data_IF_413390641403
#
_entry.id   IF_413390641403
#
_cell.length_a   1.000
_cell.length_b   1.000
_cell.length_c   1.000
_cell.angle_alpha   90.00
_cell.angle_beta   90.00
_cell.angle_gamma   90.00
#
_symmetry.space_group_name_H-M   'P 1'
#
loop_
_entity.id
_entity.type
_entity.pdbx_description
1 polymer ?
#
# COMPACT_ATOMS: atom_id res chain seq x y z
N UNK A 1 16.38 0.87 -10.13
CA UNK A 1 17.16 1.61 -8.63
C UNK A 1 17.94 2.76 -9.60
N UNK A 2 18.33 4.16 -9.20
CA UNK A 2 18.57 5.01 -9.96
C UNK A 2 20.46 4.64 -8.74
N UNK A 3 21.06 5.09 -9.37
CA UNK A 3 22.83 4.88 -9.16
C UNK A 3 23.01 6.19 -8.10
N UNK A 4 23.37 6.17 -7.06
CA UNK A 4 23.55 7.26 -6.53
C UNK A 4 24.17 8.68 -6.40
N UNK A 5 24.63 8.47 -8.29
CA UNK A 5 24.95 10.25 -9.08
C UNK A 5 24.18 10.64 -9.63
N UNK A 6 23.40 10.11 -10.30
CA UNK A 6 21.72 9.75 -11.01
C UNK A 6 20.88 10.36 -10.18
N UNK A 7 20.78 9.76 -9.00
CA UNK A 7 20.00 10.05 -8.01
C UNK A 7 20.29 11.69 -7.69
N UNK A 8 21.09 11.93 -7.04
CA UNK A 8 22.27 13.21 -6.91
C UNK A 8 21.53 14.09 -7.91
N UNK A 9 22.13 14.69 -9.04
CA UNK A 9 22.30 15.19 -9.95
C UNK A 9 20.45 15.31 -10.00
N UNK A 10 19.49 14.42 -10.31
CA UNK A 10 18.15 14.68 -10.14
C UNK A 10 17.52 15.43 -9.11
N UNK A 11 18.28 15.00 -7.58
CA UNK A 11 17.65 15.83 -6.60
C UNK A 11 18.35 17.15 -6.52
N UNK A 12 19.28 17.82 -6.85
CA UNK A 12 20.17 19.19 -7.39
C UNK A 12 19.20 19.15 -8.17
N UNK A 13 18.75 19.35 -9.77
CA UNK A 13 18.01 19.72 -10.47
C UNK A 13 16.57 20.16 -9.94
N UNK A 14 16.05 18.75 -9.47
CA UNK A 14 14.52 19.09 -8.99
C UNK A 14 14.66 20.18 -8.08
N UNK A 15 15.56 20.30 -6.83
CA UNK A 15 15.64 21.32 -5.77
C UNK A 15 16.47 22.92 -6.11
N UNK A 16 16.97 22.67 -7.05
CA UNK A 16 17.64 23.82 -8.10
C UNK A 16 17.04 25.30 -7.38
N UNK A 17 15.75 25.79 -7.24
CA UNK A 17 15.37 26.54 -7.46
C UNK A 17 14.11 27.04 -5.69
N UNK A 18 14.85 25.76 -4.92
CA UNK A 18 14.12 25.68 -3.35
C UNK A 18 15.13 26.95 -2.73
N UNK A 19 14.24 27.92 -2.16
CA UNK A 19 14.72 28.91 -1.42
C UNK A 19 14.54 28.41 -0.16
N UNK A 20 15.36 28.87 0.91
CA UNK A 20 15.40 28.66 1.83
C UNK A 20 14.27 29.43 2.57
N UNK A 21 13.56 30.78 2.66
CA UNK A 21 12.92 31.19 3.02
C UNK A 21 11.63 30.29 2.31
N UNK A 22 11.39 30.06 1.38
CA UNK A 22 9.98 29.11 0.89
C UNK A 22 9.62 27.88 2.11
N UNK A 23 10.73 27.82 2.41
CA UNK A 23 10.55 26.25 3.72
C UNK A 23 9.77 26.72 4.43
N UNK A 24 9.82 27.83 5.07
CA UNK A 24 9.05 27.89 6.49
C UNK A 24 7.65 27.99 5.99
N UNK A 25 6.90 27.92 4.73
CA UNK A 25 5.75 27.63 4.33
C UNK A 25 5.41 26.60 3.26
N UNK A 26 5.79 25.40 3.98
CA UNK A 26 5.68 23.95 3.34
C UNK A 26 3.93 24.26 2.77
N UNK A 27 2.99 24.54 2.93
CA UNK A 27 1.78 24.73 2.21
C UNK A 27 1.62 25.43 1.09
N UNK A 28 2.92 26.38 0.49
CA UNK A 28 2.84 27.27 -0.63
C UNK A 28 4.16 26.96 -1.58
N UNK A 29 4.72 25.51 -1.30
CA UNK A 29 5.89 25.10 -2.08
C UNK A 29 5.50 24.60 -3.17
N UNK A 30 5.52 25.15 -4.77
CA UNK A 30 5.12 25.11 -5.87
C UNK A 30 5.78 23.70 -6.37
N UNK A 31 6.59 23.45 -6.02
CA UNK A 31 7.05 21.69 -5.92
C UNK A 31 6.21 20.72 -4.95
N UNK A 32 5.17 21.13 -4.17
CA UNK A 32 4.71 20.09 -4.12
C UNK A 32 3.36 20.06 -4.29
N UNK A 33 2.68 19.21 -5.32
CA UNK A 33 1.33 18.95 -5.86
C UNK A 33 0.31 18.71 -4.04
N UNK A 34 -0.03 19.80 -3.17
CA UNK A 34 -0.31 19.77 -1.94
C UNK A 34 -2.20 18.71 -2.30
N UNK A 35 -1.95 18.11 -2.18
CA UNK A 35 -3.23 17.17 -2.14
C UNK A 35 -4.26 18.13 -0.91
N UNK A 36 -5.51 18.69 -1.22
CA UNK A 36 -6.56 19.10 -0.31
C UNK A 36 -6.68 17.77 0.61
N UNK A 37 -7.07 18.76 1.95
CA UNK A 37 -7.43 18.39 3.21
C UNK A 37 -8.73 17.11 3.08
N UNK A 38 -9.08 16.09 3.30
CA UNK A 38 -9.87 15.23 3.33
C UNK A 38 -10.68 15.35 4.78
N UNK A 39 -11.80 15.74 5.02
CA UNK A 39 -12.73 15.43 6.05
C UNK A 39 -13.42 14.43 6.57
N UNK A 40 -13.80 14.00 7.41
CA UNK A 40 -13.70 13.32 9.01
C UNK A 40 -14.49 11.92 7.95
N UNK A 41 -15.47 12.89 6.77
CA UNK A 41 -16.43 11.81 6.21
C UNK A 41 -16.03 10.90 5.16
N UNK A 42 -15.08 11.40 4.53
CA UNK A 42 -13.90 10.76 3.73
C UNK A 42 -13.11 9.77 4.52
N UNK A 43 -13.08 9.75 5.65
CA UNK A 43 -12.00 8.56 5.99
C UNK A 43 -12.22 7.92 7.46
N UNK A 44 -13.75 8.59 7.90
CA UNK A 44 -13.80 7.53 8.97
C UNK A 44 -14.14 6.15 8.64
N UNK A 45 -14.42 5.50 8.04
CA UNK A 45 -14.12 4.51 7.61
C UNK A 45 -13.05 3.64 7.67
N UNK A 46 -12.05 4.38 7.05
CA UNK A 46 -10.99 3.98 6.36
C UNK A 46 -9.79 3.01 7.36
N UNK A 47 -9.63 1.98 6.90
CA UNK A 47 -8.86 1.13 7.68
C UNK A 47 -7.39 0.84 7.25
N UNK A 48 -6.59 0.80 8.67
CA UNK A 48 -5.32 1.33 8.26
C UNK A 48 -4.81 -0.37 8.13
N UNK A 49 -3.87 -0.68 6.95
CA UNK A 49 -3.09 -2.31 6.95
C UNK A 49 -1.98 -1.81 6.67
N UNK A 50 -1.26 -2.97 6.80
CA UNK A 50 0.26 -2.94 6.71
C UNK A 50 0.90 -3.41 5.25
N UNK A 51 0.26 -3.59 4.28
CA UNK A 51 0.04 -2.94 3.03
C UNK A 51 -0.69 -3.48 1.71
N UNK A 52 -0.16 -3.38 0.65
CA UNK A 52 -1.42 -3.52 -0.52
C UNK A 52 -1.62 -4.64 -0.60
N UNK A 53 -1.07 -5.83 -0.13
CA UNK A 53 -1.30 -6.88 -0.28
C UNK A 53 -2.16 -7.87 0.56
N UNK A 54 -2.37 -6.83 1.63
CA UNK A 54 -3.54 -6.91 2.17
C UNK A 54 -4.70 -6.47 1.93
N UNK A 55 -4.70 -5.36 1.66
CA UNK A 55 -6.26 -5.17 0.66
C UNK A 55 -6.58 -5.99 -0.09
N UNK A 56 -5.65 -6.81 -1.04
CA UNK A 56 -6.42 -7.93 -1.49
C UNK A 56 -7.02 -8.73 -0.97
N UNK A 57 -6.83 -9.45 0.20
CA UNK A 57 -7.03 -10.18 0.89
C UNK A 57 -8.94 -9.85 1.53
N UNK A 58 -9.08 -8.46 1.32
CA UNK A 58 -10.18 -7.87 1.79
C UNK A 58 -11.04 -7.66 0.48
N UNK A 59 -10.37 -7.45 -0.83
CA UNK A 59 -11.16 -7.67 -1.18
C UNK A 59 -12.39 -8.94 -2.14
N UNK A 60 -13.44 -8.43 -2.74
CA UNK A 60 -14.62 -9.55 -2.91
C UNK A 60 -13.56 -10.65 -3.99
N UNK A 61 -14.00 -12.10 -3.88
CA UNK A 61 -13.53 -12.46 -4.20
C UNK A 61 -14.34 -13.52 -5.74
N UNK A 62 -14.15 -13.61 -6.29
CA UNK A 62 -14.88 -14.32 -7.70
C UNK A 62 -15.42 -13.42 -8.24
N UNK A 63 -14.86 -12.25 -8.55
CA UNK A 63 -14.87 -10.94 -9.01
C UNK A 63 -14.24 -10.61 -10.43
N UNK A 64 -14.98 -9.41 -10.84
CA UNK A 64 -14.33 -8.94 -12.58
C UNK A 64 -13.48 -7.69 -12.11
N UNK A 65 -12.31 -7.71 -12.23
CA UNK A 65 -11.32 -6.60 -11.37
C UNK A 65 -10.42 -6.56 -13.04
N UNK A 66 -9.55 -5.18 -12.85
CA UNK A 66 -8.70 -4.58 -13.73
C UNK A 66 -7.71 -4.07 -12.95
N UNK A 67 -6.48 -4.71 -13.52
CA UNK A 67 -5.65 -4.03 -13.26
C UNK A 67 -4.82 -3.13 -14.41
N UNK A 68 -4.80 -1.71 -14.07
CA UNK A 68 -3.98 -0.50 -15.34
C UNK A 68 -2.85 -0.28 -14.52
N UNK A 69 -2.18 -0.36 -15.47
CA UNK A 69 -0.17 -0.35 -15.46
C UNK A 69 0.34 -1.47 -14.74
N UNK A 70 0.33 -2.94 -15.87
CA UNK A 70 0.37 -4.69 -15.65
C UNK A 70 2.43 -4.29 -15.41
N UNK A 71 2.74 -3.53 -16.36
CA UNK A 71 4.36 -3.50 -16.72
C UNK A 71 4.83 -4.81 -16.41
N UNK A 72 5.94 -5.64 -15.34
CA UNK A 72 6.34 -6.90 -15.43
C UNK A 72 5.26 -8.03 -15.59
N UNK A 73 3.73 -7.49 -14.98
CA UNK A 73 2.88 -8.81 -14.14
C UNK A 73 3.26 -9.27 -13.29
N UNK A 74 4.08 -8.60 -12.38
CA UNK A 74 4.03 -8.72 -10.81
C UNK A 74 2.84 -8.67 -9.91
N UNK A 75 2.33 -7.82 -9.91
CA UNK A 75 1.26 -7.49 -9.15
C UNK A 75 0.14 -8.37 -9.61
N UNK A 76 -0.22 -8.69 -10.99
CA UNK A 76 -1.11 -9.45 -11.53
C UNK A 76 -0.94 -10.69 -11.06
N UNK A 77 0.04 -11.28 -10.80
CA UNK A 77 0.27 -12.86 -10.06
C UNK A 77 -0.20 -12.89 -8.79
N UNK A 78 -0.16 -11.59 -7.82
CA UNK A 78 -0.71 -11.47 -6.40
C UNK A 78 -2.20 -11.38 -6.16
N UNK A 79 -2.71 -10.85 -7.60
CA UNK A 79 -4.02 -10.37 -7.56
C UNK A 79 -4.79 -12.14 -7.87
N UNK A 80 -4.00 -12.98 -8.68
CA UNK A 80 -4.59 -14.08 -9.01
C UNK A 80 -4.43 -14.95 -7.67
N UNK A 81 -3.43 -14.77 -6.73
CA UNK A 81 -3.35 -15.52 -6.20
C UNK A 81 -3.52 -15.58 -4.60
N UNK A 82 -4.19 -14.04 -4.40
CA UNK A 82 -4.95 -13.51 -2.81
C UNK A 82 -5.93 -13.84 -3.36
N UNK A 83 -6.80 -12.32 -4.30
CA UNK A 83 -8.30 -11.95 -4.49
C UNK A 83 -8.91 -12.93 -5.52
N UNK A 84 -8.45 -14.14 -6.06
CA UNK A 84 -8.71 -14.81 -6.48
C UNK A 84 -10.03 -14.72 -7.47
N UNK A 85 -9.62 -13.55 -8.28
CA UNK A 85 -11.01 -12.71 -9.01
C UNK A 85 -11.25 -14.43 -10.34
N UNK A 86 -12.58 -14.09 -10.71
CA UNK A 86 -13.39 -14.88 -12.18
C UNK A 86 -12.79 -14.30 -13.57
N UNK A 87 -12.55 -13.01 -13.32
CA UNK A 87 -11.93 -12.46 -14.52
C UNK A 87 -10.94 -11.20 -14.22
N UNK A 88 -9.54 -11.10 -14.80
CA UNK A 88 -9.12 -10.13 -14.43
C UNK A 88 -8.69 -9.36 -15.95
N UNK A 89 -8.66 -8.21 -16.04
CA UNK A 89 -8.33 -7.29 -17.12
C UNK A 89 -7.09 -6.64 -16.96
N UNK A 90 -5.99 -7.36 -17.86
CA UNK A 90 -4.87 -6.62 -17.58
C UNK A 90 -4.84 -5.38 -18.91
N UNK A 91 -4.67 -4.24 -18.55
CA UNK A 91 -4.42 -2.86 -18.94
C UNK A 91 -2.88 -2.38 -19.29
N UNK A 92 -2.45 -2.41 -20.16
CA UNK A 92 -1.26 -1.67 -20.41
C UNK A 92 -1.02 -0.96 -22.21
N UNK A 93 0.02 -0.06 -21.35
CA UNK A 93 0.27 0.80 -23.11
C UNK A 93 0.92 -0.39 -23.71
N UNK A 94 1.80 -1.03 -23.37
CA UNK A 94 2.47 -2.34 -24.05
C UNK A 94 3.04 -3.38 -23.24
N UNK A 95 2.68 -4.73 -23.84
CA UNK A 95 2.75 -5.82 -23.15
C UNK A 95 4.53 -6.39 -23.39
N UNK A 96 5.51 -5.78 -24.14
CA UNK A 96 6.59 -6.34 -24.06
C UNK A 96 7.42 -6.52 -22.97
N UNK A 97 7.36 -5.54 -21.58
CA UNK A 97 8.12 -6.30 -20.65
C UNK A 97 7.53 -7.50 -20.26
N UNK A 98 6.05 -7.11 -19.99
CA UNK A 98 5.39 -8.22 -19.60
C UNK A 98 5.77 -9.48 -20.23
N UNK A 99 5.49 -10.14 -21.68
CA UNK A 99 5.55 -11.02 -22.46
C UNK A 99 7.47 -11.20 -22.19
N UNK A 100 8.37 -10.70 -21.96
CA UNK A 100 9.32 -11.34 -21.45
C UNK A 100 9.70 -11.84 -20.30
N UNK A 101 8.96 -11.49 -19.52
CA UNK A 101 8.73 -11.81 -17.81
C UNK A 101 8.22 -13.25 -17.98
N UNK A 102 7.10 -13.65 -18.67
CA UNK A 102 5.95 -14.79 -18.96
C UNK A 102 7.04 -15.36 -19.64
N UNK A 103 7.88 -15.29 -20.80
CA UNK A 103 8.88 -16.20 -21.38
C UNK A 103 9.80 -16.84 -20.52
N UNK A 104 10.31 -16.31 -19.13
CA UNK A 104 10.73 -16.82 -18.17
C UNK A 104 10.31 -17.77 -17.17
N UNK A 105 9.03 -18.24 -17.59
CA UNK A 105 7.73 -19.20 -16.24
C UNK A 105 8.03 -18.55 -14.82
N UNK A 106 8.14 -17.05 -14.59
CA UNK A 106 8.27 -16.70 -13.77
C UNK A 106 6.68 -16.37 -13.36
N UNK A 107 5.26 -16.35 -13.94
CA UNK A 107 4.09 -15.97 -13.99
C UNK A 107 3.09 -17.19 -14.24
N UNK A 108 3.10 -18.42 -13.73
CA UNK A 108 2.61 -19.67 -13.26
C UNK A 108 0.95 -19.35 -13.75
N UNK A 109 0.26 -18.54 -12.66
CA UNK A 109 -0.71 -18.14 -12.39
C UNK A 109 -1.36 -16.95 -13.75
N UNK A 110 -0.99 -16.44 -13.80
CA UNK A 110 -0.91 -14.97 -15.14
C UNK A 110 -1.11 -16.24 -16.59
N UNK A 111 -0.06 -17.11 -16.41
CA UNK A 111 -0.01 -18.44 -17.97
C UNK A 111 -1.35 -18.63 -18.12
N UNK A 112 -1.40 -19.66 -16.92
CA UNK A 112 -2.66 -20.09 -17.00
C UNK A 112 -4.00 -19.42 -17.15
N UNK A 113 -3.77 -18.27 -16.65
CA UNK A 113 -5.11 -17.60 -16.63
C UNK A 113 -5.19 -17.08 -18.21
N UNK A 114 -4.60 -16.40 -18.51
CA UNK A 114 -4.02 -16.61 -20.10
C UNK A 114 -4.82 -17.89 -21.04
N UNK A 115 -4.49 -18.70 -20.88
CA UNK A 115 -4.54 -20.01 -21.14
C UNK A 115 -5.86 -20.32 -21.19
N UNK A 116 -6.81 -19.95 -20.22
CA UNK A 116 -7.97 -20.56 -19.53
C UNK A 116 -9.23 -19.81 -19.55
N UNK A 117 -8.75 -18.01 -20.03
CA UNK A 117 -9.76 -17.03 -20.66
C UNK A 117 -9.69 -16.41 -19.44
N UNK A 118 -9.17 -16.86 -17.50
CA UNK A 118 -9.83 -15.84 -16.57
C UNK A 118 -8.46 -14.72 -17.03
N UNK A 119 -7.64 -14.56 -17.47
CA UNK A 119 -6.81 -13.58 -17.65
C UNK A 119 -7.15 -12.67 -19.25
N UNK A 120 -7.19 -11.44 -19.60
CA UNK A 120 -7.64 -10.85 -20.43
C UNK A 120 -6.52 -9.58 -20.49
N UNK A 121 -5.75 -9.57 -21.85
CA UNK A 121 -4.77 -8.67 -22.13
C UNK A 121 -5.47 -7.58 -22.68
N UNK A 122 -5.10 -6.08 -22.50
CA UNK A 122 -5.74 -5.03 -23.21
C UNK A 122 -5.14 -3.92 -23.70
N UNK A 123 -4.21 -4.12 -24.45
CA UNK A 123 -2.74 -3.38 -25.34
C UNK A 123 -3.47 -1.56 -25.72
N UNK A 124 -2.73 -0.80 -24.98
CA UNK A 124 -2.88 0.73 -25.25
C UNK A 124 -3.33 1.90 -24.13
N UNK A 125 -3.68 2.95 -24.59
CA UNK A 125 -3.86 3.88 -23.03
C UNK A 125 -4.86 3.65 -22.46
N UNK A 126 -4.66 3.38 -20.86
CA UNK A 126 -5.41 3.22 -19.95
C UNK A 126 -6.95 4.34 -20.05
N UNK A 127 -6.69 5.18 -20.26
CA UNK A 127 -8.61 5.70 -19.90
C UNK A 127 -9.12 5.31 -21.57
N UNK A 128 -8.36 5.03 -22.35
CA UNK A 128 -9.51 4.63 -23.79
C UNK A 128 -9.43 2.62 -23.60
N UNK A 129 -9.27 2.07 -22.78
CA UNK A 129 -9.19 1.44 -22.89
C UNK A 129 -10.32 0.39 -21.65
N UNK A 130 -10.27 1.30 -20.49
CA UNK A 130 -11.13 1.71 -19.35
C UNK A 130 -12.33 2.35 -19.89
N UNK A 131 -12.55 3.29 -20.79
CA UNK A 131 -13.70 3.71 -21.47
C UNK A 131 -14.34 2.40 -22.53
N UNK A 132 -13.82 1.85 -22.76
CA UNK A 132 -14.56 0.83 -24.06
C UNK A 132 -15.43 -0.06 -23.12
N UNK A 133 -15.07 -0.95 -21.74
CA UNK A 133 -15.98 -1.36 -20.85
C UNK A 133 -17.44 -0.79 -20.52
N UNK A 134 -18.66 -1.57 -20.29
CA UNK A 134 -19.78 -1.32 -19.71
C UNK A 134 -19.45 -0.83 -18.07
N UNK A 135 -20.67 0.46 -17.81
CA UNK A 135 -20.81 0.85 -16.91
C UNK A 135 -20.99 -0.22 -16.13
N UNK A 136 -20.73 -0.28 -14.67
CA UNK A 136 -20.95 -0.88 -13.84
C UNK A 136 -20.37 -2.36 -14.01
N UNK A 137 -19.22 -2.76 -14.55
CA UNK A 137 -18.75 -3.94 -14.56
C UNK A 137 -17.52 -4.57 -13.87
N UNK A 138 -16.85 -3.71 -13.35
CA UNK A 138 -16.15 -4.29 -12.25
C UNK A 138 -16.48 -4.31 -10.61
N UNK A 139 -15.74 -5.02 -10.19
CA UNK A 139 -15.95 -5.07 -8.53
C UNK A 139 -15.06 -4.36 -8.25
N UNK A 140 -13.44 -3.92 -8.80
CA UNK A 140 -12.65 -2.75 -8.28
C UNK A 140 -12.03 -2.93 -9.27
N UNK A 141 -11.15 -1.70 -9.30
CA UNK A 141 -9.95 -1.96 -10.45
C UNK A 141 -8.52 -1.17 -9.94
N UNK A 142 -7.45 -1.70 -9.90
CA UNK A 142 -6.38 -1.37 -9.51
C UNK A 142 -5.78 -0.66 -10.33
N UNK A 143 -5.03 0.53 -10.09
CA UNK A 143 -4.69 1.94 -10.85
C UNK A 143 -3.19 1.94 -10.65
N UNK A 144 -1.96 1.43 -11.36
CA UNK A 144 -0.77 1.65 -11.22
C UNK A 144 -0.07 1.92 -12.54
N UNK A 145 -0.84 2.61 -12.90
CA UNK A 145 0.02 3.34 -14.10
C UNK A 145 0.77 4.52 -14.41
N UNK A 146 -0.28 6.02 -15.10
CA UNK A 146 0.86 6.93 -14.35
C UNK A 146 0.53 7.57 -13.07
N UNK A 147 2.02 8.02 -12.66
CA UNK A 147 1.37 8.74 -11.48
C UNK A 147 1.59 10.26 -11.74
N UNK A 148 1.54 10.62 -12.65
CA UNK A 148 1.66 12.13 -12.83
C UNK A 148 0.03 12.73 -12.66
N UNK A 149 -0.06 13.91 -11.86
CA UNK A 149 -1.43 14.62 -11.82
C UNK A 149 -2.64 14.05 -12.97
N UNK A 150 -2.45 14.65 -14.13
CA UNK A 150 -2.81 14.54 -15.31
C UNK A 150 -3.70 13.08 -15.60
N UNK A 151 -2.30 11.93 -15.77
CA UNK A 151 -2.96 10.68 -15.91
C UNK A 151 -3.40 9.79 -14.69
N UNK A 152 -3.07 10.39 -13.39
CA UNK A 152 -4.27 9.90 -12.75
C UNK A 152 -5.71 10.51 -12.83
N UNK A 153 -5.91 11.88 -12.97
CA UNK A 153 -7.36 12.54 -12.98
C UNK A 153 -7.81 11.40 -14.47
N UNK A 154 -7.05 11.20 -15.35
CA UNK A 154 -8.33 10.36 -16.76
C UNK A 154 -8.37 9.31 -16.16
N UNK A 155 -7.75 8.59 -15.59
CA UNK A 155 -8.10 6.80 -15.02
C UNK A 155 -9.09 7.28 -14.25
N UNK A 156 -9.55 7.82 -12.90
CA UNK A 156 -10.28 7.64 -12.24
C UNK A 156 -11.16 8.30 -12.81
N UNK A 157 -11.44 9.70 -14.03
CA UNK A 157 -12.61 10.26 -14.77
C UNK A 157 -13.12 8.78 -15.87
N UNK A 158 -12.45 7.86 -16.22
CA UNK A 158 -12.68 6.57 -16.74
C UNK A 158 -13.30 5.26 -16.03
N UNK A 159 -12.53 5.48 -14.80
CA UNK A 159 -12.45 4.08 -13.70
C UNK A 159 -13.78 4.29 -13.14
N UNK A 160 -14.44 5.53 -12.73
CA UNK A 160 -14.89 5.32 -11.61
C UNK A 160 -16.74 4.98 -12.02
N UNK A 161 -17.19 5.35 -13.18
CA UNK A 161 -18.10 5.29 -13.99
C UNK A 161 -18.64 3.41 -14.51
N UNK A 162 -17.21 2.60 -14.18
CA UNK A 162 -16.49 1.49 -14.51
C UNK A 162 -16.82 0.19 -13.74
N UNK A 163 -16.67 1.03 -12.17
CA UNK A 163 -16.97 0.08 -10.85
C UNK A 163 -18.71 0.01 -10.63
N UNK A 164 -19.03 -0.99 -10.33
CA UNK A 164 -20.05 -1.17 -9.64
C UNK A 164 -20.63 -0.01 -8.20
N UNK A 165 -21.44 -0.16 -8.11
CA UNK A 165 -22.07 1.02 -7.35
C UNK A 165 -21.68 0.91 -5.51
N UNK A 166 -21.29 -0.80 -5.30
CA UNK A 166 -20.58 -0.95 -4.03
C UNK A 166 -19.26 -1.50 -4.43
N UNK A 167 -18.51 -1.37 -5.76
CA UNK A 167 -17.09 -1.48 -5.97
C UNK A 167 -16.36 -0.14 -5.64
N UNK A 168 -14.81 -0.54 -6.01
CA UNK A 168 -13.88 0.13 -5.30
C UNK A 168 -12.84 0.36 -6.52
N UNK A 169 -11.95 1.68 -6.16
CA UNK A 169 -11.08 1.77 -6.72
C UNK A 169 -9.61 1.74 -5.99
N UNK A 170 -8.94 0.84 -6.31
CA UNK A 170 -7.31 1.21 -5.17
C UNK A 170 -6.73 1.64 -6.59
N UNK A 171 -5.81 2.23 -5.49
CA UNK A 171 -4.87 3.50 -6.31
C UNK A 171 -3.33 2.82 -5.49
N UNK A 172 -2.12 2.93 -6.05
CA UNK A 172 -0.40 2.31 -5.79
C UNK A 172 0.00 3.66 -5.37
N UNK A 173 1.00 4.11 -5.12
CA UNK A 173 2.23 4.93 -4.78
C UNK A 173 0.90 5.99 -4.62
N UNK A 174 -0.18 6.33 -3.43
CA UNK A 174 -0.44 7.48 -2.92
C UNK A 174 0.50 8.18 -1.94
N UNK A 175 0.77 9.14 -3.07
CA UNK A 175 1.95 10.31 -2.41
C UNK A 175 1.98 10.99 -3.73
N UNK A 176 2.26 12.26 -3.14
CA UNK A 176 3.17 13.62 -3.30
C UNK A 176 4.07 13.90 -4.17
N UNK A 177 5.26 12.64 -3.75
CA UNK A 177 6.80 12.70 -4.31
C UNK A 177 7.18 11.38 -3.84
N UNK A 178 7.82 11.19 -5.21
CA UNK A 178 8.34 9.66 -5.56
C UNK A 178 10.23 9.91 -5.11
N UNK A 179 10.45 9.28 -3.44
CA UNK A 179 11.97 9.08 -3.60
C UNK A 179 12.69 8.58 -3.93
N UNK A 180 12.17 7.62 -5.12
CA UNK A 180 12.97 6.64 -5.91
C UNK A 180 13.46 7.39 -7.51
N UNK A 181 12.14 8.32 -7.70
CA UNK A 181 12.27 8.17 -9.28
C UNK A 181 13.07 10.17 -8.86
N UNK A 182 12.68 10.67 -7.71
CA UNK A 182 12.94 11.92 -7.49
C UNK A 182 11.87 13.16 -7.98
N UNK A 183 10.82 12.44 -8.30
CA UNK A 183 9.87 13.57 -8.98
C UNK A 183 8.67 13.80 -7.82
N UNK A 184 7.59 15.02 -8.65
CA UNK A 184 6.24 14.65 -8.03
C UNK A 184 5.66 13.65 -8.85
N UNK A 185 4.87 13.04 -8.07
CA UNK A 185 3.52 12.70 -7.92
C UNK A 185 2.59 13.29 -7.85
N UNK A 186 1.04 12.85 -8.27
CA UNK A 186 -0.16 13.78 -8.46
C UNK A 186 -0.94 12.67 -7.70
N UNK A 187 -0.72 11.45 -7.75
CA UNK A 187 -1.85 10.69 -6.95
C UNK A 187 -2.75 10.79 -5.92
N UNK A 188 -2.22 11.58 -4.77
CA UNK A 188 -3.07 11.87 -3.85
C UNK A 188 -3.40 13.41 -3.87
N UNK A 189 -3.24 14.18 -4.76
CA UNK A 189 -3.80 15.20 -4.98
C UNK A 189 -5.20 14.80 -5.81
N UNK A 190 -4.97 13.85 -6.49
CA UNK A 190 -6.42 13.49 -7.88
C UNK A 190 -7.00 12.62 -7.01
N UNK A 191 -6.91 11.70 -6.10
CA UNK A 191 -7.73 10.97 -5.25
C UNK A 191 -8.30 12.20 -4.20
N UNK A 192 -7.79 12.66 -3.87
CA UNK A 192 -8.40 13.50 -2.62
C UNK A 192 -9.21 14.69 -3.20
N UNK A 193 -9.09 15.56 -4.70
CA UNK A 193 -10.10 15.68 -5.14
C UNK A 193 -10.91 15.42 -5.69
N UNK A 194 -11.08 14.00 -6.28
CA UNK A 194 -12.18 13.34 -6.82
C UNK A 194 -12.86 12.79 -5.55
N UNK A 195 -12.50 12.71 -4.71
CA UNK A 195 -13.20 12.26 -2.82
C UNK A 195 -14.33 13.35 -2.86
N UNK A 196 -13.40 14.34 -2.44
CA UNK A 196 -14.52 15.58 -1.85
C UNK A 196 -15.39 15.76 -3.05
N UNK A 197 -14.93 16.23 -4.31
CA UNK A 197 -15.75 16.56 -5.75
C UNK A 197 -16.95 14.97 -5.70
N UNK A 198 -16.52 14.53 -5.46
CA UNK A 198 -17.57 12.93 -6.02
C UNK A 198 -18.33 12.56 -4.53
N UNK A 199 -18.13 12.81 -3.49
CA UNK A 199 -18.84 12.32 -2.50
C UNK A 199 -18.69 10.30 -1.88
N UNK A 200 -17.11 10.51 -2.47
CA UNK A 200 -15.96 9.57 -2.35
C UNK A 200 -15.35 8.99 -0.91
N UNK A 201 -15.49 7.66 -0.55
CA UNK A 201 -14.56 7.88 0.67
C UNK A 201 -13.26 7.13 1.03
N UNK A 202 -12.57 7.39 1.09
CA UNK A 202 -10.83 5.84 1.56
C UNK A 202 -11.59 4.99 2.58
N UNK A 203 -11.23 3.91 2.09
CA UNK A 203 -11.47 3.01 2.80
C UNK A 203 -10.55 1.80 3.66
N UNK A 204 -10.02 2.10 2.84
CA UNK A 204 -8.44 1.35 2.95
C UNK A 204 -7.00 2.06 2.79
N UNK A 205 -6.20 2.14 4.00
CA UNK A 205 -4.96 3.24 3.80
C UNK A 205 -4.17 1.83 3.84
N UNK A 206 -3.02 1.39 3.03
CA UNK A 206 -1.48 0.08 3.21
C UNK A 206 -0.63 1.41 3.34
N UNK A 207 0.24 0.96 4.51
CA UNK A 207 1.41 1.56 4.93
C UNK A 207 2.50 0.49 4.22
N UNK A 208 3.70 1.78 3.39
CA UNK A 208 4.60 1.32 2.98
C UNK A 208 5.56 2.29 3.40
N UNK A 209 6.18 1.61 3.52
CA UNK A 209 7.86 2.35 4.26
C UNK A 209 8.63 3.14 4.05
N UNK A 210 8.21 3.21 2.32
CA UNK A 210 9.04 4.66 1.23
C UNK A 210 8.19 5.50 1.63
N UNK A 211 7.02 5.72 1.89
CA UNK A 211 5.75 6.35 1.41
C UNK A 211 4.84 6.40 0.16
N UNK A 212 4.93 5.14 -0.48
CA UNK A 212 4.62 4.82 -1.32
C UNK A 212 3.14 4.02 -0.84
N UNK A 213 2.61 4.85 -0.35
CA UNK A 213 1.32 3.90 0.18
C UNK A 213 0.27 3.67 -0.88
N UNK A 214 -0.71 2.75 -0.59
CA UNK A 214 -1.71 1.87 -1.34
C UNK A 214 -3.00 2.38 -0.93
N UNK A 215 -3.78 3.12 -1.34
CA UNK A 215 -5.55 3.40 -0.85
C UNK A 215 -6.51 2.94 -1.85
N UNK A 216 -7.48 1.75 -1.08
CA UNK A 216 -8.91 2.32 -2.22
C UNK A 216 -9.99 3.22 -1.10
N UNK A 217 -10.59 3.35 -2.38
CA UNK A 217 -11.84 4.23 -2.20
C UNK A 217 -13.10 3.95 -2.84
N UNK A 218 -14.45 3.78 -2.23
CA UNK A 218 -15.28 3.68 -2.80
C UNK A 218 -16.11 5.44 -2.40
N UNK A 219 -17.43 4.70 -3.41
CA UNK A 219 -18.99 5.74 -3.20
C UNK A 219 -19.36 6.01 -1.46
N UNK A 220 -19.44 7.27 -1.70
CA UNK A 220 -20.02 7.45 0.12
C UNK A 220 -21.69 7.13 0.40
N UNK A 221 -22.00 6.06 0.64
CA UNK A 221 -22.99 5.61 0.66
C UNK A 221 -24.19 5.91 2.04
N UNK A 222 -23.48 6.65 2.91
CA UNK A 222 -23.22 7.23 3.97
C UNK A 222 -23.44 5.82 4.60
N UNK A 223 -23.69 4.18 4.96
CA UNK A 223 -23.30 3.34 5.78
C UNK A 223 -22.02 3.12 6.81
N UNK A 224 -22.32 2.89 7.63
CA UNK A 224 -20.60 2.61 8.48
C UNK A 224 -20.08 1.64 7.18
N UNK A 225 -18.94 1.67 7.37
CA UNK A 225 -17.65 0.87 6.46
C UNK A 225 -18.16 -0.69 6.90
N UNK A 226 -17.29 -1.18 5.85
CA UNK A 226 -17.48 -2.84 5.51
C UNK A 226 -17.47 -3.40 7.21
N UNK A 227 -18.58 -3.84 7.61
CA UNK A 227 -18.55 -4.81 8.87
C UNK A 227 -17.71 -5.72 8.65
N UNK A 228 -16.61 -5.97 9.39
CA UNK A 228 -15.68 -7.19 9.55
C UNK A 228 -16.86 -7.63 10.36
N UNK A 229 -16.65 -8.86 9.63
CA UNK A 229 -17.72 -10.16 10.16
C UNK A 229 -17.69 -10.37 11.80
N UNK A 230 -18.32 -9.94 12.78
CA UNK A 230 -18.09 -10.05 14.08
C UNK A 230 -17.30 -11.08 14.79
N UNK A 231 -17.56 -11.71 13.65
CA UNK A 231 -16.34 -13.31 14.08
C UNK A 231 -15.02 -13.37 14.01
N UNK A 232 -14.54 -12.72 12.98
CA UNK A 232 -13.42 -12.05 12.54
C UNK A 232 -12.50 -11.28 12.78
N UNK A 233 -13.65 -10.30 13.54
CA UNK A 233 -13.08 -9.49 14.10
C UNK A 233 -12.24 -9.67 15.52
N UNK A 234 -13.50 -10.64 16.45
CA UNK A 234 -13.52 -11.42 17.55
C UNK A 234 -12.04 -12.46 17.60
N UNK A 235 -11.99 -13.28 16.60
CA UNK A 235 -11.05 -14.13 15.98
C UNK A 235 -9.39 -12.98 16.16
N UNK A 236 -9.87 -12.29 15.64
CA UNK A 236 -8.48 -11.15 15.41
C UNK A 236 -8.04 -10.86 17.06
N UNK A 237 -9.23 -10.39 17.19
CA UNK A 237 -8.94 -9.71 18.98
C UNK A 237 -8.00 -10.96 19.73
N UNK A 238 -9.17 -12.39 20.06
CA UNK A 238 -8.62 -13.32 20.74
C UNK A 238 -7.02 -13.66 20.41
N UNK A 239 -6.82 -13.79 19.04
CA UNK A 239 -5.20 -13.96 18.55
C UNK A 239 -4.29 -12.46 19.22
N UNK A 240 -4.47 -11.49 18.99
CA UNK A 240 -3.94 -10.52 19.67
C UNK A 240 -3.80 -10.87 21.36
N UNK A 241 -4.55 -11.20 21.98
CA UNK A 241 -4.62 -11.08 23.33
C UNK A 241 -4.04 -12.31 23.56
N UNK A 242 -3.96 -13.32 23.23
CA UNK A 242 -3.08 -14.91 22.99
C UNK A 242 -1.20 -14.40 22.96
N UNK A 243 -1.30 -13.23 21.86
CA UNK A 243 0.36 -12.55 21.79
C UNK A 243 0.49 -11.45 22.81
N UNK A 244 -0.23 -11.38 23.11
CA UNK A 244 -0.06 -10.21 24.63
C UNK A 244 0.38 -11.24 25.77
N UNK A 245 -0.73 -12.22 26.13
CA UNK A 245 -0.07 -13.51 27.19
C UNK A 245 1.36 -13.80 26.94
N UNK A 246 1.51 -13.85 25.46
CA UNK A 246 2.75 -15.14 25.61
C UNK A 246 3.74 -14.13 25.60
N UNK A 247 3.66 -12.63 24.88
CA UNK A 247 4.96 -11.58 25.32
C UNK A 247 5.30 -11.12 26.98
N UNK A 248 4.23 -11.30 28.02
CA UNK A 248 3.96 -10.90 29.04
C UNK A 248 4.92 -12.37 29.84
N UNK A 249 4.38 -13.48 29.72
CA UNK A 249 5.52 -14.43 30.21
C UNK A 249 6.52 -14.28 29.87
N UNK A 250 7.06 -13.91 28.17
CA UNK A 250 8.55 -14.56 28.00
C UNK A 250 9.20 -13.17 28.55
N UNK A 251 8.57 -11.63 29.26
CA UNK A 251 9.15 -10.38 29.83
C UNK A 251 9.57 -11.16 30.99
N UNK A 252 8.32 -12.02 31.70
CA UNK A 252 8.68 -11.97 33.19
C UNK A 252 9.97 -13.26 33.26
N UNK A 253 10.09 -14.17 32.29
CA UNK A 253 11.41 -15.15 32.13
C UNK A 253 12.27 -14.62 32.04
N UNK A 254 12.27 -13.35 31.55
CA UNK A 254 13.71 -12.57 31.08
C UNK A 254 14.02 -11.98 32.41
N UNK A 255 12.80 -11.09 33.17
CA UNK A 255 13.08 -10.79 34.44
C UNK A 255 13.89 -11.09 35.41
N UNK A 256 13.70 -12.80 35.33
CA UNK A 256 13.67 -13.70 36.57
C UNK A 256 15.56 -13.85 35.96
N UNK A 257 15.67 -13.69 34.60
CA UNK A 257 16.95 -14.25 34.09
C UNK A 257 17.90 -13.51 34.79
N UNK A 258 17.41 -11.91 34.22
CA UNK A 258 18.16 -11.03 34.87
C UNK A 258 18.20 -10.93 36.15
N UNK A 259 17.45 -11.18 37.20
CA UNK A 259 17.42 -11.47 38.57
C UNK A 259 18.62 -12.03 38.92
N UNK A 260 18.85 -13.58 38.46
CA UNK A 260 19.55 -14.65 38.80
C UNK A 260 20.78 -14.16 38.52
N UNK A 261 21.07 -13.43 37.19
CA UNK A 261 22.40 -12.83 36.77
C UNK A 261 22.62 -12.21 38.02
N UNK A 262 22.49 -11.55 38.06
CA UNK A 262 22.46 -9.82 39.19
C UNK A 262 23.41 -10.51 40.36
N UNK A 263 22.20 -11.52 41.07
CA UNK A 263 22.17 -12.14 42.03
C UNK A 263 23.50 -12.86 42.28
N UNK A 264 23.69 -13.93 40.98
CA UNK A 264 25.35 -14.19 40.56
C UNK A 264 26.37 -13.47 40.83
N UNK A 265 26.70 -12.26 40.05
CA UNK A 265 27.62 -11.33 39.71
C UNK A 265 27.66 -10.62 41.50
N UNK A 266 26.71 -10.34 42.29
CA UNK A 266 26.84 -10.16 43.55
C UNK A 266 27.29 -10.89 44.73
N UNK A 267 27.51 -11.87 43.83
CA UNK A 267 27.46 -13.57 44.85
C UNK A 267 29.30 -13.74 44.55
N UNK A 268 29.54 -13.40 43.32
CA UNK A 268 30.51 -13.47 42.87
C UNK A 268 31.55 -12.55 43.29
N UNK A 269 31.28 -10.97 43.61
CA UNK A 269 31.44 -10.24 43.92
C UNK A 269 32.16 -10.34 45.92
N UNK A 270 31.03 -10.50 46.27
CA UNK A 270 30.60 -10.76 47.78
C UNK A 270 31.73 -11.80 48.21
N UNK A 271 32.02 -12.60 47.74
CA UNK A 271 33.07 -13.62 47.39
C UNK A 271 34.94 -13.22 47.47
N UNK A 272 34.74 -12.39 46.26
CA UNK A 272 36.12 -12.03 46.44
C UNK A 272 36.50 -10.83 47.05
N UNK A 273 35.33 -10.40 47.71
CA UNK A 273 35.32 -9.30 49.16
C UNK A 273 35.75 -10.14 50.40
N UNK A 274 35.27 -11.16 50.70
CA UNK A 274 35.89 -12.16 51.99
C UNK A 274 37.20 -12.38 51.47
N UNK A 275 37.47 -12.79 50.65
CA UNK A 275 38.93 -13.47 50.22
C UNK A 275 40.25 -12.51 50.16
N UNK A 276 39.57 -11.04 49.92
CA UNK A 276 40.54 -10.14 50.06
C UNK A 276 40.65 -9.50 51.42
N UNK A 277 39.88 -9.44 52.30
CA UNK A 277 39.53 -9.78 53.72
C UNK A 277 40.23 -10.71 54.52
N UNK A 278 39.81 -11.91 54.51
CA UNK A 278 40.88 -12.78 54.88
C UNK A 278 42.50 -12.71 54.75
N UNK A 279 43.12 -11.64 53.72
CA UNK A 279 44.34 -11.81 53.22
C UNK A 279 45.19 -10.94 53.98
N UNK A 280 43.82 -9.53 54.62
CA UNK A 280 44.94 -8.40 55.22
C UNK A 280 44.34 -8.81 56.42
N UNK A 281 43.57 -9.47 57.40
CA UNK A 281 43.73 -9.72 58.50
C UNK A 281 45.11 -10.68 59.10
#
# INVERSE_FOLDING_TARGET
>A
MLDFVEYKKRFLEATKDWDNEKWNNFDDNPFVLLAPRLQDGHVKNCRFVESRLKILEYLPKDSVVAEVGTQYGHFAEKILDIAKPKKLHLLDYNFDLFKAEISKKQKILVEEGIENGTVELHEGDSSTSLSSFPDEYFDWIYIDADHAYQGVCKDIQQGHTKVKAAGMMVFNDYTNWSVCEVMPYGVAKAVNEFCIANNWEIVFFAFHCLGYHDVAIRKNTGETALRIPLEEANSQLQNYQYQIQQLQLQLEQAKKTIDLMENDQLGKLRSIWRKIQQKLS
#
